data_IF_285264046174
#
_entry.id   IF_285264046174
#
_cell.length_a   1.000
_cell.length_b   1.000
_cell.length_c   1.000
_cell.angle_alpha   90.00
_cell.angle_beta   90.00
_cell.angle_gamma   90.00
#
_symmetry.space_group_name_H-M   'P 1'
#
loop_
_entity.id
_entity.type
_entity.pdbx_description
1 polymer ?
#
# COMPACT_ATOMS: atom_id res chain seq x y z
N UNK A 1 -13.96 -15.88 -8.54
CA UNK A 1 -14.58 -14.81 -7.76
C UNK A 1 -14.83 -13.96 -8.94
N UNK A 2 -16.16 -12.67 -8.61
CA UNK A 2 -17.33 -12.02 -9.61
C UNK A 2 -16.49 -10.54 -9.66
N UNK A 3 -16.30 -10.31 -10.91
CA UNK A 3 -15.97 -8.82 -11.25
C UNK A 3 -16.41 -7.98 -9.93
N UNK A 4 -16.03 -6.55 -9.32
CA UNK A 4 -17.05 -5.66 -8.44
C UNK A 4 -16.91 -4.32 -9.06
N UNK A 5 -18.22 -3.89 -9.69
CA UNK A 5 -17.99 -2.52 -9.76
C UNK A 5 -18.46 -1.50 -9.42
N UNK A 6 -17.58 -0.69 -9.39
CA UNK A 6 -17.68 0.85 -8.74
C UNK A 6 -18.27 2.03 -9.30
N UNK A 7 -19.55 2.00 -8.79
CA UNK A 7 -20.09 3.00 -9.70
C UNK A 7 -20.39 4.90 -9.02
N UNK A 8 -19.27 5.06 -8.23
CA UNK A 8 -19.03 6.32 -7.84
C UNK A 8 -18.37 7.19 -9.00
N UNK A 9 -18.17 8.01 -8.95
CA UNK A 9 -17.80 9.15 -9.71
C UNK A 9 -16.02 9.03 -10.03
N UNK A 10 -15.54 9.20 -11.42
CA UNK A 10 -14.31 8.85 -11.21
C UNK A 10 -13.05 9.29 -10.21
N UNK A 11 -13.19 10.68 -9.78
CA UNK A 11 -12.92 11.22 -8.59
C UNK A 11 -12.94 10.74 -7.33
N UNK A 12 -14.36 10.34 -6.95
CA UNK A 12 -14.37 9.21 -5.97
C UNK A 12 -13.68 7.63 -5.98
N UNK A 13 -13.42 7.11 -7.20
CA UNK A 13 -12.91 6.01 -7.76
C UNK A 13 -11.42 6.29 -7.46
N UNK A 14 -10.33 7.13 -8.14
CA UNK A 14 -9.43 7.79 -8.18
C UNK A 14 -8.86 7.88 -6.32
N UNK A 15 -9.30 8.40 -5.63
CA UNK A 15 -8.96 9.00 -4.51
C UNK A 15 -9.24 7.88 -3.61
N UNK A 16 -9.58 6.94 -3.94
CA UNK A 16 -9.48 5.36 -3.02
C UNK A 16 -11.41 4.48 -3.32
N UNK A 17 -10.71 2.80 -3.83
CA UNK A 17 -11.60 2.52 -4.09
C UNK A 17 -11.41 0.88 -3.40
N UNK A 18 -12.37 -0.26 -3.70
CA UNK A 18 -11.97 -1.31 -3.14
C UNK A 18 -11.09 -2.11 -3.82
N UNK A 19 -10.12 -2.75 -3.54
CA UNK A 19 -8.95 -3.33 -4.07
C UNK A 19 -9.20 -4.39 -5.20
N UNK A 20 -9.23 -4.27 -6.14
CA UNK A 20 -9.59 -5.04 -7.06
C UNK A 20 -10.87 -4.69 -8.13
N UNK A 21 -11.68 -3.35 -7.46
CA UNK A 21 -12.81 -3.29 -8.55
C UNK A 21 -12.86 -2.45 -9.76
N UNK A 22 -13.27 -2.76 -10.59
CA UNK A 22 -13.56 -1.83 -11.72
C UNK A 22 -14.62 -0.61 -11.44
N UNK A 23 -13.80 0.45 -12.16
CA UNK A 23 -14.27 2.00 -12.35
C UNK A 23 -15.58 1.83 -13.74
N UNK A 24 -16.73 1.75 -12.64
CA UNK A 24 -18.02 1.76 -14.11
C UNK A 24 -18.46 3.15 -13.84
N UNK A 25 -18.12 4.57 -13.27
CA UNK A 25 -18.75 6.02 -13.23
C UNK A 25 -20.12 6.02 -13.85
N UNK A 26 -21.47 6.33 -12.90
CA UNK A 26 -22.40 6.27 -13.20
C UNK A 26 -22.61 7.63 -13.64
N UNK A 27 -22.02 8.78 -13.06
CA UNK A 27 -21.95 10.12 -13.90
C UNK A 27 -20.42 10.71 -13.47
N UNK A 28 -19.79 11.14 -14.17
CA UNK A 28 -18.87 12.43 -14.00
C UNK A 28 -18.56 12.89 -13.11
N UNK A 29 -17.53 13.67 -12.61
CA UNK A 29 -17.01 14.62 -11.13
C UNK A 29 -18.47 15.61 -10.91
N UNK A 30 -18.55 16.31 -12.15
CA UNK A 30 -19.37 17.55 -12.33
C UNK A 30 -21.05 17.01 -12.21
N UNK A 31 -21.23 15.93 -13.29
CA UNK A 31 -22.33 15.50 -12.82
C UNK A 31 -23.03 15.23 -11.82
N UNK A 32 -22.52 14.38 -10.92
CA UNK A 32 -21.94 14.02 -9.75
C UNK A 32 -22.46 15.38 -8.33
N UNK A 33 -21.77 16.43 -8.76
CA UNK A 33 -21.83 17.78 -8.32
C UNK A 33 -23.22 18.20 -8.42
N UNK A 34 -23.76 18.10 -9.67
CA UNK A 34 -25.19 18.78 -9.84
C UNK A 34 -26.04 17.90 -9.41
N UNK A 35 -26.20 16.69 -9.64
CA UNK A 35 -27.26 15.83 -8.90
C UNK A 35 -27.29 15.59 -7.40
N UNK A 36 -25.88 15.87 -6.93
CA UNK A 36 -25.59 15.66 -5.69
C UNK A 36 -26.18 17.58 -4.71
N UNK A 37 -25.87 18.45 -5.63
CA UNK A 37 -26.55 19.35 -5.05
C UNK A 37 -28.26 19.94 -5.18
N UNK A 38 -28.42 19.15 -6.45
CA UNK A 38 -30.14 19.18 -6.85
C UNK A 38 -30.86 18.65 -5.48
N UNK A 39 -30.03 17.22 -5.14
CA UNK A 39 -31.07 16.50 -4.29
C UNK A 39 -30.52 17.15 -2.62
N UNK A 40 -29.46 18.10 -2.45
CA UNK A 40 -29.83 19.29 -1.14
C UNK A 40 -30.73 20.45 -1.23
N UNK A 41 -30.71 20.69 -2.09
CA UNK A 41 -31.34 21.67 -2.40
C UNK A 41 -32.91 22.09 -2.47
N UNK A 42 -33.19 21.02 -3.38
CA UNK A 42 -34.51 20.55 -4.25
C UNK A 42 -35.17 19.36 -4.18
N UNK A 43 -34.41 18.34 -3.64
CA UNK A 43 -34.64 17.71 -2.95
C UNK A 43 -34.46 16.29 -4.03
N UNK A 44 -35.00 14.91 -3.42
CA UNK A 44 -34.84 13.76 -4.33
C UNK A 44 -35.40 13.72 -5.46
N UNK A 45 -36.97 14.06 -5.32
CA UNK A 45 -37.45 13.21 -6.97
C UNK A 45 -36.72 14.27 -8.02
N UNK A 46 -36.37 15.68 -7.44
CA UNK A 46 -35.69 16.78 -8.76
C UNK A 46 -33.98 15.72 -9.26
N UNK A 47 -33.26 15.53 -7.75
CA UNK A 47 -31.71 15.15 -7.76
C UNK A 47 -32.10 13.91 -9.08
N UNK A 48 -33.15 12.92 -8.90
CA UNK A 48 -33.42 11.79 -9.82
C UNK A 48 -34.13 12.05 -11.36
N UNK A 49 -34.72 13.13 -11.47
CA UNK A 49 -34.65 13.46 -12.74
C UNK A 49 -33.91 13.71 -13.74
N UNK A 50 -32.66 14.67 -13.21
CA UNK A 50 -31.43 15.21 -13.73
C UNK A 50 -30.70 14.26 -13.70
N UNK A 51 -30.50 13.40 -12.98
CA UNK A 51 -29.90 12.02 -12.78
C UNK A 51 -29.82 10.76 -14.06
N UNK A 52 -31.69 10.70 -14.29
CA UNK A 52 -32.06 9.69 -15.43
C UNK A 52 -31.69 10.14 -16.57
N UNK A 53 -31.49 12.07 -16.53
CA UNK A 53 -31.21 12.70 -18.19
C UNK A 53 -29.56 12.02 -18.41
N UNK A 54 -28.51 12.50 -17.48
CA UNK A 54 -27.28 12.23 -17.57
C UNK A 54 -27.01 10.22 -17.57
N UNK A 55 -27.67 9.92 -17.21
CA UNK A 55 -28.10 8.06 -16.65
C UNK A 55 -28.58 7.78 -18.34
N UNK A 56 -29.73 8.47 -18.63
CA UNK A 56 -30.03 7.37 -20.24
C UNK A 56 -29.36 7.57 -21.50
N UNK A 57 -28.65 8.85 -21.47
CA UNK A 57 -27.31 8.66 -22.58
C UNK A 57 -26.64 7.68 -22.03
N UNK A 58 -25.48 7.28 -21.22
CA UNK A 58 -24.91 6.53 -20.83
C UNK A 58 -25.14 4.86 -20.77
N UNK A 59 -26.24 4.74 -20.72
CA UNK A 59 -26.86 3.53 -20.57
C UNK A 59 -26.18 1.79 -21.69
N UNK A 60 -25.75 2.57 -22.92
CA UNK A 60 -25.82 1.28 -24.05
C UNK A 60 -24.66 1.08 -23.56
N UNK A 61 -23.58 2.58 -23.52
CA UNK A 61 -22.29 2.28 -23.09
C UNK A 61 -21.43 1.50 -21.81
N UNK A 62 -22.45 1.60 -20.99
CA UNK A 62 -21.98 1.68 -19.52
C UNK A 62 -22.32 -0.22 -19.96
N UNK A 63 -23.51 -0.74 -20.86
CA UNK A 63 -22.98 -2.26 -20.88
C UNK A 63 -22.34 -2.64 -21.57
N UNK A 64 -21.71 -2.10 -22.73
CA UNK A 64 -20.66 -2.41 -23.97
C UNK A 64 -19.24 -2.58 -22.71
N UNK A 65 -19.20 -1.57 -21.81
CA UNK A 65 -18.17 -1.44 -20.87
C UNK A 65 -18.10 -2.79 -19.95
N UNK A 66 -19.11 -3.11 -19.39
CA UNK A 66 -19.44 -4.44 -18.49
C UNK A 66 -19.24 -5.66 -19.41
N UNK A 67 -19.74 -5.88 -20.56
CA UNK A 67 -18.92 -7.09 -21.36
C UNK A 67 -17.32 -7.33 -21.50
N UNK A 68 -17.12 -5.94 -21.32
CA UNK A 68 -15.53 -5.84 -21.98
C UNK A 68 -14.55 -6.38 -20.30
N UNK A 69 -15.20 -5.42 -19.55
CA UNK A 69 -14.87 -6.06 -17.82
C UNK A 69 -14.97 -7.33 -17.77
N UNK A 70 -15.76 -7.87 -18.27
CA UNK A 70 -16.65 -9.60 -17.67
C UNK A 70 -15.92 -10.22 -19.05
N UNK A 71 -15.52 -10.28 -20.06
CA UNK A 71 -14.74 -11.07 -20.91
C UNK A 71 -13.42 -11.12 -20.13
N UNK A 72 -12.46 -9.53 -20.12
CA UNK A 72 -11.25 -9.90 -19.48
C UNK A 72 -11.25 -10.60 -18.22
N UNK A 73 -12.20 -9.96 -16.98
CA UNK A 73 -11.99 -10.88 -15.92
C UNK A 73 -12.27 -12.51 -15.77
N UNK A 74 -12.94 -12.88 -16.68
CA UNK A 74 -12.86 -14.16 -16.93
C UNK A 74 -12.32 -15.34 -17.90
N UNK A 75 -11.36 -14.64 -18.20
CA UNK A 75 -10.49 -15.31 -19.00
C UNK A 75 -9.57 -16.35 -18.40
N UNK A 76 -10.04 -17.19 -19.33
CA UNK A 76 -9.07 -18.27 -18.21
C UNK A 76 -9.93 -19.24 -17.47
N UNK A 77 -10.64 -18.76 -16.91
CA UNK A 77 -11.86 -19.45 -15.90
C UNK A 77 -12.75 -19.95 -16.50
N UNK A 78 -13.41 -21.17 -15.51
CA UNK A 78 -14.19 -22.54 -16.34
C UNK A 78 -15.32 -21.84 -16.96
N UNK A 79 -16.16 -22.48 -17.99
CA UNK A 79 -17.19 -22.33 -18.55
C UNK A 79 -18.38 -22.17 -17.35
N UNK A 80 -18.34 -23.00 -16.96
CA UNK A 80 -19.46 -22.60 -15.76
C UNK A 80 -19.38 -21.31 -14.75
N UNK A 81 -18.50 -20.79 -14.54
CA UNK A 81 -18.20 -19.24 -14.08
C UNK A 81 -18.77 -18.28 -14.72
N UNK A 82 -18.20 -18.54 -16.24
CA UNK A 82 -18.18 -17.25 -17.64
C UNK A 82 -20.08 -17.40 -17.62
N UNK A 83 -20.57 -18.48 -17.61
CA UNK A 83 -21.82 -18.36 -18.11
C UNK A 83 -22.92 -17.92 -17.16
N UNK A 84 -22.34 -18.06 -15.77
CA UNK A 84 -22.98 -17.37 -14.93
C UNK A 84 -23.42 -15.93 -14.94
N UNK A 85 -22.53 -15.03 -15.45
CA UNK A 85 -22.65 -13.97 -15.94
C UNK A 85 -22.90 -12.84 -14.36
N UNK A 86 -22.41 -13.21 -13.43
CA UNK A 86 -22.43 -12.65 -12.25
C UNK A 86 -21.76 -11.25 -11.77
N UNK A 87 -22.16 -10.28 -11.42
CA UNK A 87 -21.48 -9.34 -11.13
C UNK A 87 -21.78 -8.83 -9.44
N UNK A 88 -21.03 -7.85 -8.65
CA UNK A 88 -20.87 -7.05 -7.59
C UNK A 88 -21.12 -5.98 -8.14
N UNK A 89 -22.29 -5.10 -7.57
CA UNK A 89 -22.18 -3.16 -7.78
C UNK A 89 -22.23 -2.69 -6.57
N UNK A 90 -21.56 -1.64 -6.31
CA UNK A 90 -21.38 -0.64 -4.85
C UNK A 90 -21.35 0.42 -5.88
N UNK A 91 -22.11 1.30 -4.59
CA UNK A 91 -21.95 3.16 -4.63
C UNK A 91 -21.05 3.51 -2.96
N UNK A 92 -21.35 4.79 -3.30
CA UNK A 92 -20.87 5.48 -1.85
C UNK A 92 -21.55 4.63 -0.73
N UNK A 93 -22.99 3.99 -0.73
CA UNK A 93 -24.18 3.76 0.25
C UNK A 93 -24.76 2.15 -0.45
N UNK A 94 -24.44 1.65 -1.51
CA UNK A 94 -25.42 0.69 -1.76
C UNK A 94 -27.17 1.17 -2.35
N UNK A 95 -27.46 2.08 -2.55
CA UNK A 95 -28.52 3.03 -2.58
C UNK A 95 -28.75 2.98 -3.95
N UNK A 96 -29.86 4.34 -4.46
CA UNK A 96 -30.34 4.70 -5.74
C UNK A 96 -29.22 4.66 -6.80
N UNK A 97 -27.51 4.93 -6.69
CA UNK A 97 -26.75 4.75 -7.80
C UNK A 97 -26.55 3.62 -8.31
N UNK A 98 -26.17 2.84 -7.17
CA UNK A 98 -25.72 1.14 -7.73
C UNK A 98 -27.18 0.55 -7.71
N UNK A 99 -28.55 0.47 -6.97
CA UNK A 99 -29.93 -0.10 -7.59
C UNK A 99 -30.12 0.11 -9.50
N UNK A 100 -29.86 1.58 -9.65
CA UNK A 100 -30.13 2.21 -11.25
C UNK A 100 -29.40 1.19 -12.01
N UNK A 101 -27.93 1.18 -11.41
CA UNK A 101 -26.63 0.32 -12.95
C UNK A 101 -27.32 -1.07 -12.45
N UNK A 102 -27.51 -1.53 -11.51
CA UNK A 102 -27.91 -3.11 -11.53
C UNK A 102 -29.57 -3.53 -11.93
N UNK A 103 -30.32 -2.70 -11.88
CA UNK A 103 -30.91 -2.67 -12.60
C UNK A 103 -31.10 -2.97 -14.45
N UNK A 104 -30.13 -1.80 -14.92
CA UNK A 104 -29.64 -2.10 -16.04
C UNK A 104 -29.32 -3.26 -16.58
N UNK A 105 -28.02 -3.89 -15.94
CA UNK A 105 -27.28 -4.92 -15.93
C UNK A 105 -28.31 -6.11 -16.06
N UNK A 106 -29.10 -6.13 -15.17
CA UNK A 106 -30.31 -7.52 -14.94
C UNK A 106 -31.17 -7.71 -16.05
N UNK A 107 -31.80 -6.75 -16.53
CA UNK A 107 -32.38 -5.87 -17.66
C UNK A 107 -31.52 -6.87 -18.95
N UNK A 108 -30.32 -6.69 -18.72
CA UNK A 108 -29.28 -7.22 -19.92
C UNK A 108 -29.08 -8.43 -19.74
N UNK A 109 -29.30 -9.49 -18.46
CA UNK A 109 -29.50 -10.64 -18.89
C UNK A 109 -27.93 -10.70 -17.73
N UNK A 110 -27.24 -9.90 -17.18
CA UNK A 110 -26.15 -9.94 -16.11
C UNK A 110 -27.13 -10.77 -14.62
N UNK A 111 -26.45 -11.63 -13.72
CA UNK A 111 -27.09 -11.71 -12.25
C UNK A 111 -26.15 -10.79 -11.19
N UNK A 112 -26.98 -9.57 -11.01
CA UNK A 112 -26.45 -8.15 -9.94
C UNK A 112 -26.75 -8.60 -8.62
N UNK A 113 -25.26 -8.53 -7.72
CA UNK A 113 -25.25 -8.71 -6.58
C UNK A 113 -25.16 -6.92 -5.64
N UNK A 114 -25.71 -6.44 -5.33
CA UNK A 114 -25.72 -4.83 -4.60
C UNK A 114 -24.61 -5.14 -3.33
N UNK A 115 -23.66 -4.57 -3.17
CA UNK A 115 -22.65 -4.64 -1.51
C UNK A 115 -23.53 -3.88 -1.28
N UNK A 116 -24.47 -4.84 0.08
CA UNK A 116 -25.05 -3.89 1.49
C UNK A 116 -24.36 -2.69 1.55
N UNK A 117 -24.93 -1.62 2.38
CA UNK A 117 -24.13 -0.53 2.63
C UNK A 117 -22.51 0.43 2.29
N UNK A 118 -22.86 -0.08 0.78
CA UNK A 118 -21.62 0.26 0.18
C UNK A 118 -20.10 0.44 0.10
N UNK A 119 -19.66 1.50 -0.20
CA UNK A 119 -17.89 1.62 -0.15
C UNK A 119 -18.32 1.72 1.57
N UNK A 120 -19.29 2.99 1.99
CA UNK A 120 -19.38 2.80 3.27
C UNK A 120 -18.95 1.70 4.33
N UNK A 121 -19.60 0.83 3.99
CA UNK A 121 -19.20 -0.53 4.48
C UNK A 121 -18.49 -1.07 4.94
N UNK A 122 -18.14 -0.68 3.29
CA UNK A 122 -16.62 -1.40 3.28
C UNK A 122 -15.42 -0.89 4.03
N UNK A 123 -14.95 0.44 4.11
CA UNK A 123 -14.29 1.74 4.89
C UNK A 123 -14.95 1.24 6.76
N UNK A 124 -16.08 0.58 6.99
CA UNK A 124 -16.24 0.27 8.45
C UNK A 124 -15.52 -1.10 8.55
N UNK A 125 -15.56 -2.14 7.90
CA UNK A 125 -14.75 -3.17 7.61
C UNK A 125 -13.09 -2.96 7.64
N UNK A 126 -12.86 -2.05 6.92
CA UNK A 126 -11.22 -1.76 6.92
C UNK A 126 -10.71 -1.24 8.31
N UNK A 127 -11.50 -0.29 9.21
CA UNK A 127 -11.05 -0.07 10.18
C UNK A 127 -10.92 -1.24 10.99
N UNK A 128 -12.25 -1.98 11.17
CA UNK A 128 -12.29 -3.31 12.23
C UNK A 128 -10.99 -3.97 12.21
N UNK A 129 -10.14 -4.32 10.79
CA UNK A 129 -9.11 -5.18 10.79
C UNK A 129 -7.94 -4.44 11.52
N UNK A 130 -8.33 -2.98 11.62
CA UNK A 130 -6.85 -2.53 12.34
C UNK A 130 -7.02 -2.47 14.16
N UNK A 131 -8.59 -2.73 13.81
CA UNK A 131 -8.77 -3.46 15.63
C UNK A 131 -8.44 -4.31 16.24
N UNK A 132 -8.38 -5.24 15.12
CA UNK A 132 -8.48 -6.73 15.59
C UNK A 132 -6.68 -7.23 16.09
N UNK A 133 -6.87 -8.37 16.85
CA UNK A 133 -5.35 -8.28 17.88
C UNK A 133 -4.48 -9.15 16.52
N UNK A 134 -3.33 -9.32 16.21
CA UNK A 134 -2.72 -9.50 15.59
C UNK A 134 -1.19 -10.15 16.36
N UNK A 135 -0.72 -11.30 15.56
CA UNK A 135 0.25 -12.29 16.42
C UNK A 135 1.27 -11.60 15.21
N UNK A 136 2.60 -10.28 15.61
CA UNK A 136 2.83 -9.87 14.61
C UNK A 136 4.67 -9.81 15.15
N UNK A 137 5.50 -10.50 13.89
CA UNK A 137 7.00 -10.62 14.45
C UNK A 137 7.47 -9.21 13.17
N UNK A 138 8.38 -8.62 13.72
CA UNK A 138 8.81 -7.07 12.70
C UNK A 138 10.30 -7.33 12.77
N UNK A 139 10.83 -7.37 11.50
CA UNK A 139 12.24 -7.32 11.01
C UNK A 139 12.22 -5.90 10.91
N UNK A 140 13.44 -5.84 12.50
CA UNK A 140 15.05 -4.87 12.51
C UNK A 140 15.69 -5.05 11.79
N UNK A 141 16.31 -3.88 11.41
CA UNK A 141 17.90 -4.14 10.89
C UNK A 141 18.22 -2.34 10.48
N UNK A 142 19.32 -2.44 10.57
CA UNK A 142 19.80 -0.86 10.00
C UNK A 142 19.54 -1.06 8.38
N UNK A 143 19.40 0.21 8.31
CA UNK A 143 19.52 0.72 6.67
C UNK A 143 20.51 -0.15 5.85
N UNK A 144 20.15 -0.75 4.48
CA UNK A 144 20.81 -1.51 3.91
C UNK A 144 20.99 -3.26 4.33
N UNK A 145 20.55 -3.42 5.17
CA UNK A 145 20.16 -4.84 5.80
C UNK A 145 19.60 -6.05 5.03
N UNK A 146 19.03 -5.64 3.58
CA UNK A 146 17.75 -6.24 2.91
C UNK A 146 16.83 -6.74 3.47
N UNK A 147 16.22 -5.72 4.80
CA UNK A 147 15.06 -6.26 4.65
C UNK A 147 13.60 -6.94 4.30
N UNK A 148 13.35 -5.71 2.79
CA UNK A 148 12.64 -5.95 2.09
C UNK A 148 12.66 -7.66 1.24
N UNK A 149 14.27 -7.93 1.19
CA UNK A 149 14.68 -9.17 0.64
C UNK A 149 13.85 -10.35 1.21
N UNK A 150 14.67 -10.16 2.59
CA UNK A 150 13.65 -11.42 3.49
C UNK A 150 12.84 -11.52 3.65
N UNK A 151 11.96 -10.31 3.61
CA UNK A 151 10.21 -9.99 3.89
C UNK A 151 9.65 -11.21 2.37
N UNK A 152 10.49 -10.95 1.13
CA UNK A 152 10.05 -11.56 0.27
C UNK A 152 10.10 -13.09 0.25
N UNK A 153 11.13 -12.56 0.83
CA UNK A 153 11.84 -14.52 0.89
C UNK A 153 10.48 -15.37 1.86
N UNK A 154 10.30 -14.93 3.16
CA UNK A 154 9.58 -15.28 3.83
C UNK A 154 8.15 -15.56 2.93
N UNK A 155 7.99 -14.97 2.58
CA UNK A 155 6.65 -14.60 1.68
C UNK A 155 6.98 -16.05 0.66
N UNK A 156 7.87 -16.16 0.19
CA UNK A 156 8.24 -17.39 -0.73
C UNK A 156 8.25 -18.78 -0.26
N UNK A 157 8.70 -18.87 1.26
CA UNK A 157 8.96 -19.67 2.06
C UNK A 157 7.34 -20.62 2.25
N UNK A 158 6.59 -19.70 2.31
CA UNK A 158 4.63 -19.56 2.63
C UNK A 158 4.70 -19.24 4.37
N UNK A 159 5.46 -18.05 4.33
CA UNK A 159 4.88 -17.88 5.59
C UNK A 159 4.34 -16.25 5.16
N UNK A 160 3.28 -15.45 6.15
CA UNK A 160 2.42 -14.39 6.03
C UNK A 160 3.07 -13.42 6.44
N UNK A 161 3.56 -12.54 5.10
CA UNK A 161 4.17 -11.35 5.67
C UNK A 161 3.73 -10.39 4.63
N UNK A 162 3.91 -9.30 5.35
CA UNK A 162 3.32 -7.74 4.32
C UNK A 162 4.64 -6.49 4.64
N UNK A 163 4.18 -6.37 3.27
CA UNK A 163 5.62 -5.49 2.73
C UNK A 163 4.84 -4.02 2.69
N UNK A 164 4.85 -3.30 3.81
CA UNK A 164 4.28 -2.11 4.28
C UNK A 164 4.93 -0.87 3.22
N UNK A 165 5.94 -0.77 2.51
CA UNK A 165 6.40 -0.29 1.94
C UNK A 165 6.18 -0.24 0.26
N UNK A 166 6.18 -1.63 -0.02
CA UNK A 166 5.31 -1.87 -1.34
C UNK A 166 3.73 -1.25 -1.48
N UNK A 167 3.21 -1.39 -0.31
CA UNK A 167 1.70 -0.96 -0.44
C UNK A 167 1.40 0.62 -0.35
N UNK A 168 2.34 1.37 0.64
CA UNK A 168 3.28 2.84 0.57
C UNK A 168 3.32 3.50 -0.53
N UNK A 169 3.82 2.08 -1.70
CA UNK A 169 4.43 2.61 -2.89
C UNK A 169 5.51 3.69 -2.86
N UNK A 170 6.17 3.49 -1.77
CA UNK A 170 7.14 4.72 -1.11
C UNK A 170 8.39 3.39 -0.19
N UNK A 171 9.69 3.78 -0.62
CA UNK A 171 10.72 3.03 0.06
C UNK A 171 11.11 4.07 1.19
N UNK A 172 11.38 3.26 2.26
CA UNK A 172 11.33 4.08 3.76
C UNK A 172 12.23 5.49 3.96
N UNK A 173 13.26 5.30 2.80
CA UNK A 173 14.79 5.95 3.00
C UNK A 173 14.11 7.40 2.24
N UNK A 174 15.45 8.43 2.25
CA UNK A 174 15.16 9.64 1.51
C UNK A 174 15.64 9.40 0.01
N UNK A 175 15.79 8.18 0.04
CA UNK A 175 16.17 8.28 -1.54
C UNK A 175 14.91 7.11 -2.20
N UNK A 176 13.72 6.94 -1.14
CA UNK A 176 12.60 6.12 -1.95
C UNK A 176 11.77 6.72 -2.57
N UNK A 177 11.78 8.10 -3.01
CA UNK A 177 11.56 8.73 -3.71
C UNK A 177 11.84 8.78 -5.41
N UNK A 178 13.08 7.87 -5.34
CA UNK A 178 13.74 8.23 -6.68
C UNK A 178 13.05 7.62 -7.88
N UNK A 179 12.32 6.29 -7.58
CA UNK A 179 11.22 5.96 -8.93
C UNK A 179 9.78 6.60 -9.09
N UNK A 180 9.94 7.56 -8.35
CA UNK A 180 8.61 8.68 -9.01
C UNK A 180 7.38 8.30 -8.95
N UNK A 181 7.07 7.44 -8.11
CA UNK A 181 5.47 6.43 -8.51
C UNK A 181 5.08 7.64 -7.55
N UNK A 182 3.87 7.91 -7.97
CA UNK A 182 2.93 8.46 -7.20
C UNK A 182 2.25 7.66 -5.71
N UNK A 183 2.60 8.13 -4.60
CA UNK A 183 1.49 7.10 -3.10
C UNK A 183 0.50 7.44 -3.58
N UNK A 184 -0.01 6.29 -3.16
CA UNK A 184 -1.43 5.98 -2.56
C UNK A 184 -1.90 7.65 -1.78
N UNK A 185 -3.39 7.28 -2.03
CA UNK A 185 -4.25 8.21 -0.42
C UNK A 185 -4.32 7.41 0.44
N UNK A 186 -4.18 7.97 1.68
CA UNK A 186 -4.21 7.91 2.97
C UNK A 186 -5.30 6.29 2.87
N UNK A 187 -6.43 6.77 2.39
CA UNK A 187 -7.30 5.82 2.63
C UNK A 187 -7.30 4.53 1.55
N UNK A 188 -6.83 5.04 0.46
CA UNK A 188 -6.40 3.55 -0.68
C UNK A 188 -5.69 2.75 0.35
N UNK A 189 -4.10 3.38 0.87
CA UNK A 189 -3.37 2.70 1.72
C UNK A 189 -3.93 1.72 2.48
N UNK A 190 -5.03 2.16 3.48
CA UNK A 190 -5.76 1.61 4.27
C UNK A 190 -6.76 0.81 4.45
N UNK A 191 -7.14 0.63 2.42
CA UNK A 191 -8.19 -0.59 2.00
C UNK A 191 -6.93 -1.39 2.13
N UNK A 192 -5.87 -1.39 1.04
CA UNK A 192 -4.95 -2.35 0.51
C UNK A 192 -4.28 -3.19 1.85
N UNK A 193 -3.56 -2.53 2.77
CA UNK A 193 -3.09 -3.02 4.32
C UNK A 193 -4.39 -3.89 5.31
N UNK A 194 -5.76 -3.08 4.76
CA UNK A 194 -6.49 -4.51 5.41
C UNK A 194 -7.41 -5.38 4.36
N UNK A 195 -7.21 -5.89 3.11
CA UNK A 195 -6.86 -6.96 2.62
C UNK A 195 -5.89 -7.76 2.62
N UNK A 196 -4.84 -7.21 3.39
CA UNK A 196 -3.47 -7.83 3.46
C UNK A 196 -3.74 -8.47 4.86
N UNK A 197 -4.35 -7.79 5.68
CA UNK A 197 -4.34 -8.26 7.02
C UNK A 197 -5.44 -8.99 7.53
N UNK A 198 -6.38 -8.74 6.71
CA UNK A 198 -7.74 -10.59 6.33
C UNK A 198 -7.36 -11.51 5.89
N UNK A 199 -5.99 -11.84 5.31
CA UNK A 199 -5.36 -12.93 4.90
C UNK A 199 -4.64 -13.38 6.12
N UNK A 200 -4.59 -12.64 6.99
CA UNK A 200 -3.37 -13.11 8.16
C UNK A 200 -4.35 -14.50 9.26
N UNK A 201 -3.80 -15.66 9.55
CA UNK A 201 -4.54 -16.54 10.16
C UNK A 201 -3.54 -17.27 11.07
N UNK A 202 -2.15 -16.59 11.38
CA UNK A 202 -1.14 -17.06 12.44
C UNK A 202 -0.46 -15.76 12.53
N UNK A 203 0.78 -16.12 12.49
CA UNK A 203 2.08 -15.33 13.03
C UNK A 203 2.02 -14.21 11.12
N UNK A 204 2.41 -12.69 11.45
CA UNK A 204 2.70 -12.46 10.26
C UNK A 204 3.99 -11.12 10.33
N UNK A 205 4.93 -11.54 9.34
CA UNK A 205 5.80 -10.37 9.61
C UNK A 205 5.97 -9.08 8.74
N UNK A 206 6.32 -8.06 9.19
CA UNK A 206 6.17 -7.21 8.91
C UNK A 206 7.76 -6.53 9.33
N UNK A 207 8.09 -5.39 8.31
CA UNK A 207 9.14 -4.52 8.36
C UNK A 207 9.36 -3.26 9.49
N UNK A 208 10.04 -3.10 10.07
CA UNK A 208 9.94 -2.15 11.60
C UNK A 208 10.24 -0.73 10.84
N UNK A 209 9.18 -0.65 9.96
CA UNK A 209 8.71 0.71 9.30
C UNK A 209 8.40 2.02 10.62
N UNK A 210 8.71 3.21 10.35
CA UNK A 210 8.07 4.37 11.20
C UNK A 210 6.89 4.40 10.70
N UNK A 211 5.99 5.38 12.21
CA UNK A 211 4.50 5.36 11.56
C UNK A 211 3.93 6.15 10.51
N UNK A 212 5.07 6.82 10.19
CA UNK A 212 4.85 7.21 8.31
C UNK A 212 6.03 7.08 7.43
N UNK A 213 5.43 6.78 6.44
CA UNK A 213 5.81 6.16 5.67
C UNK A 213 5.89 7.04 4.30
N UNK A 214 6.72 8.24 3.80
CA UNK A 214 6.30 9.11 2.64
C UNK A 214 5.67 9.74 3.51
N UNK A 215 4.39 10.00 2.75
CA UNK A 215 3.12 10.91 3.01
C UNK A 215 1.79 10.06 3.88
N UNK A 216 2.47 8.93 3.83
CA UNK A 216 1.31 8.06 4.50
C UNK A 216 1.17 7.27 5.95
N UNK A 217 0.51 7.37 6.93
CA UNK A 217 0.63 6.99 8.18
C UNK A 217 -0.14 5.57 8.10
N UNK A 218 1.01 4.68 9.06
CA UNK A 218 0.27 3.59 9.85
C UNK A 218 -0.46 4.01 10.63
N UNK A 219 -1.91 3.14 10.36
CA UNK A 219 -3.62 3.26 11.20
C UNK A 219 -2.92 3.29 13.17
N UNK A 220 -3.82 4.14 13.88
CA UNK A 220 -2.72 4.19 15.12
C UNK A 220 -2.71 2.41 15.73
N UNK A 221 -3.78 2.09 15.81
CA UNK A 221 -4.32 0.92 17.08
C UNK A 221 -3.33 -0.03 15.78
N UNK A 222 -3.01 -0.21 14.79
CA UNK A 222 -1.86 -1.19 14.46
C UNK A 222 -0.05 -1.00 14.64
N UNK A 223 -0.24 0.26 14.42
CA UNK A 223 0.77 0.17 14.98
C UNK A 223 1.58 0.24 16.10
N UNK A 224 0.39 0.79 17.07
CA UNK A 224 0.80 0.26 18.95
C UNK A 224 0.98 -1.18 18.80
N UNK A 225 -0.12 -2.33 18.35
CA UNK A 225 0.54 -3.29 18.10
C UNK A 225 1.86 -3.70 17.81
N UNK A 226 2.04 -2.72 16.59
CA UNK A 226 3.31 -3.54 16.18
C UNK A 226 4.52 -2.99 16.96
N UNK A 227 4.39 -1.81 17.85
CA UNK A 227 5.37 -1.03 18.78
C UNK A 227 5.88 -2.14 19.80
N UNK A 228 4.50 -3.48 20.18
CA UNK A 228 4.11 -4.40 21.36
C UNK A 228 5.01 -5.41 20.99
N UNK A 229 5.52 -5.47 19.73
CA UNK A 229 5.76 -6.53 19.46
C UNK A 229 7.39 -7.23 19.11
N UNK A 230 7.95 -8.84 18.76
CA UNK A 230 8.98 -9.18 19.22
C UNK A 230 10.09 -8.23 17.98
N UNK A 231 10.71 -7.94 17.69
CA UNK A 231 11.81 -7.16 16.92
C UNK A 231 13.07 -8.25 16.74
N UNK A 232 12.87 -8.69 15.32
CA UNK A 232 13.99 -9.72 15.27
C UNK A 232 15.26 -8.72 14.37
N UNK A 233 16.12 -8.37 14.84
CA UNK A 233 17.11 -7.37 14.23
C UNK A 233 18.45 -7.43 13.56
N UNK A 234 18.18 -7.54 12.16
CA UNK A 234 19.51 -8.52 11.21
C UNK A 234 20.78 -7.47 11.37
N UNK A 235 21.88 -7.78 12.49
CA UNK A 235 22.90 -7.46 12.33
C UNK A 235 23.87 -8.02 11.17
N UNK A 236 23.78 -7.32 10.16
CA UNK A 236 25.02 -7.10 9.17
C UNK A 236 25.66 -6.23 8.89
N UNK A 237 26.63 -6.64 8.95
CA UNK A 237 28.30 -5.78 8.98
C UNK A 237 28.20 -4.49 8.16
N UNK A 238 28.91 -3.70 8.23
CA UNK A 238 28.53 -2.21 7.94
C UNK A 238 29.39 -2.24 6.33
N UNK A 239 30.24 -2.62 5.72
CA UNK A 239 30.77 -2.86 4.92
C UNK A 239 30.23 -3.35 3.94
N UNK A 240 29.26 -4.80 4.13
CA UNK A 240 28.17 -5.88 3.37
C UNK A 240 26.81 -5.10 2.98
N UNK A 241 26.54 -3.69 4.10
CA UNK A 241 25.71 -3.10 3.77
C UNK A 241 25.61 -1.75 2.72
N UNK A 242 26.80 -1.60 3.25
CA UNK A 242 27.58 -0.26 2.03
C UNK A 242 27.64 -0.96 0.47
N UNK A 243 28.27 -2.41 0.62
CA UNK A 243 28.09 -2.62 -0.84
C UNK A 243 27.12 -3.15 -1.35
N UNK A 244 25.79 -3.55 -0.97
CA UNK A 244 24.31 -3.72 -0.73
C UNK A 244 23.87 -2.66 -1.64
N UNK A 245 24.11 -1.20 -0.67
CA UNK A 245 23.41 -0.02 -1.26
C UNK A 245 24.41 0.52 -2.43
N UNK A 246 25.23 0.35 -2.60
CA UNK A 246 26.21 0.88 -3.61
C UNK A 246 25.59 0.20 -5.03
N UNK A 247 25.13 -0.96 -5.15
CA UNK A 247 24.65 -1.75 -5.95
C UNK A 247 23.29 -1.82 -6.66
N UNK A 248 22.64 -1.03 -5.10
CA UNK A 248 20.82 -0.79 -5.42
C UNK A 248 20.72 0.59 -5.74
N UNK A 249 21.41 1.22 -5.50
CA UNK A 249 20.98 2.80 -5.84
C UNK A 249 22.41 3.81 -6.51
N UNK A 250 23.45 3.29 -6.38
CA UNK A 250 24.54 3.68 -7.39
C UNK A 250 23.85 3.75 -8.69
N UNK A 251 22.97 2.68 -9.02
CA UNK A 251 22.66 3.26 -10.74
C UNK A 251 22.13 4.56 -11.06
N UNK A 252 21.65 5.03 -9.96
CA UNK A 252 20.71 6.49 -10.45
C UNK A 252 21.55 7.65 -10.87
N UNK A 253 20.72 8.49 -12.02
CA UNK A 253 21.32 9.21 -11.92
C UNK A 253 22.17 10.32 -11.02
N UNK A 254 23.17 10.79 -11.60
CA UNK A 254 23.87 11.34 -10.32
C UNK A 254 22.96 12.50 -9.54
N UNK A 255 22.50 13.48 -10.48
CA UNK A 255 21.63 14.85 -9.93
C UNK A 255 20.55 14.12 -8.97
N UNK A 256 19.87 13.02 -9.58
CA UNK A 256 18.88 12.27 -8.21
C UNK A 256 19.29 11.93 -6.66
N UNK A 257 20.78 11.66 -7.10
CA UNK A 257 21.45 11.40 -6.06
C UNK A 257 21.69 12.63 -4.75
N UNK A 258 22.09 13.54 -5.45
CA UNK A 258 22.57 15.07 -5.38
C UNK A 258 20.79 15.33 -4.12
N UNK A 259 20.30 15.49 -5.36
CA UNK A 259 18.79 15.95 -4.48
C UNK A 259 18.36 15.29 -3.61
N UNK A 260 18.53 14.17 -3.49
CA UNK A 260 18.24 13.13 -2.00
C UNK A 260 18.84 13.36 -0.85
N UNK A 261 20.39 13.60 -1.42
CA UNK A 261 21.38 14.01 -0.04
C UNK A 261 20.74 15.98 0.19
N UNK A 262 20.32 16.39 -0.84
CA UNK A 262 19.89 17.94 -0.53
C UNK A 262 18.56 18.02 0.38
N UNK A 263 17.75 17.17 0.33
CA UNK A 263 16.49 17.02 1.12
C UNK A 263 16.60 16.58 2.52
N UNK A 264 17.71 15.97 3.02
CA UNK A 264 18.01 15.23 4.84
C UNK A 264 18.84 16.54 4.92
N UNK A 265 19.21 17.68 3.95
CA UNK A 265 20.56 18.08 4.68
C UNK A 265 20.01 18.86 6.05
N UNK A 266 18.41 19.24 6.77
CA UNK A 266 18.79 19.77 7.59
C UNK A 266 18.85 18.92 8.83
N UNK A 267 18.90 17.30 8.42
CA UNK A 267 19.16 16.45 9.38
C UNK A 267 20.38 15.76 9.59
N UNK A 268 21.23 15.98 8.19
CA UNK A 268 22.45 15.22 7.97
C UNK A 268 23.68 15.97 8.35
N UNK A 269 23.08 17.32 9.03
CA UNK A 269 24.42 18.46 8.69
C UNK A 269 24.95 19.02 7.59
N UNK A 270 25.70 20.21 8.15
CA UNK A 270 26.27 21.21 6.75
C UNK A 270 27.61 20.40 6.16
N UNK A 271 28.21 19.84 7.35
CA UNK A 271 29.76 19.64 6.88
C UNK A 271 29.45 17.66 6.14
N UNK A 272 28.45 16.82 6.67
CA UNK A 272 28.50 15.70 6.48
C UNK A 272 27.65 15.82 4.67
N UNK A 273 26.56 16.62 4.43
CA UNK A 273 26.12 17.10 3.28
C UNK A 273 27.31 17.50 1.95
N UNK A 274 27.76 18.35 2.47
CA UNK A 274 28.92 18.88 1.72
C UNK A 274 30.01 17.28 1.05
N UNK A 275 30.21 16.88 2.43
CA UNK A 275 31.48 15.75 1.93
C UNK A 275 30.28 15.01 1.06
N UNK A 276 29.47 14.36 1.21
CA UNK A 276 28.72 13.60 0.05
C UNK A 276 28.66 13.92 -1.08
N UNK A 277 27.61 14.72 -1.05
CA UNK A 277 27.77 16.04 -2.87
C UNK A 277 29.39 15.88 -3.27
N UNK A 278 29.75 16.41 -2.19
CA UNK A 278 31.35 16.24 -3.29
C UNK A 278 31.88 14.86 -3.90
N UNK A 279 31.87 13.82 -3.00
CA UNK A 279 31.95 12.18 -3.41
C UNK A 279 31.24 12.10 -4.49
N UNK A 280 29.93 12.35 -4.67
CA UNK A 280 28.84 11.99 -6.06
C UNK A 280 29.34 12.89 -7.04
N UNK A 281 29.88 14.20 -7.18
CA UNK A 281 30.31 14.89 -7.84
C UNK A 281 31.75 14.76 -8.95
N UNK A 282 32.70 14.21 -7.91
CA UNK A 282 33.40 13.14 -8.02
C UNK A 282 33.96 11.48 -8.33
N UNK A 283 32.63 11.21 -8.59
CA UNK A 283 32.11 9.57 -8.99
C UNK A 283 32.42 8.57 -7.78
N UNK A 284 32.93 9.31 -6.94
CA UNK A 284 32.81 8.08 -5.44
C UNK A 284 31.81 7.98 -4.94
N UNK A 285 30.69 6.87 -5.54
CA UNK A 285 29.47 6.48 -4.44
C UNK A 285 29.73 6.33 -3.77
N UNK A 286 30.60 5.16 -3.75
CA UNK A 286 30.79 4.06 -2.59
C UNK A 286 31.00 5.35 -1.06
N UNK A 287 32.10 6.52 -1.35
CA UNK A 287 32.34 7.07 -0.02
C UNK A 287 31.04 7.80 0.22
N UNK A 288 30.50 8.20 -1.28
CA UNK A 288 29.39 9.19 -0.64
C UNK A 288 27.78 8.44 0.10
N UNK A 289 27.91 7.05 -0.26
CA UNK A 289 26.87 6.00 0.70
C UNK A 289 27.72 5.98 1.75
N UNK A 290 28.61 5.42 2.12
CA UNK A 290 29.78 5.68 3.21
C UNK A 290 29.10 6.55 4.50
N UNK A 291 29.35 7.84 4.37
CA UNK A 291 28.63 8.93 5.04
C UNK A 291 27.71 9.13 5.30
N UNK A 292 26.75 8.64 4.03
CA UNK A 292 24.90 8.60 4.63
C UNK A 292 24.38 7.50 6.14
N UNK A 293 25.28 6.43 5.03
CA UNK A 293 25.00 5.27 5.52
C UNK A 293 24.81 5.14 7.31
N UNK A 294 26.55 5.73 7.86
CA UNK A 294 26.68 6.41 9.37
C UNK A 294 25.73 7.55 10.39
N UNK A 295 25.35 8.08 9.49
CA UNK A 295 24.00 9.15 9.54
C UNK A 295 23.04 8.23 9.69
N UNK A 296 22.38 7.54 8.86
CA UNK A 296 21.22 6.30 9.12
C UNK A 296 21.18 5.64 10.33
N UNK A 297 22.39 5.10 10.64
CA UNK A 297 22.57 4.05 11.93
C UNK A 297 22.63 4.50 13.24
N UNK A 298 23.31 5.83 13.07
CA UNK A 298 23.29 6.71 14.13
C UNK A 298 21.51 7.67 14.59
N UNK A 299 20.98 7.76 13.68
CA UNK A 299 19.23 7.93 13.80
C UNK A 299 18.72 6.54 14.31
N UNK A 300 18.75 5.57 13.36
CA UNK A 300 18.01 4.11 14.19
C UNK A 300 18.46 3.73 15.36
N UNK A 301 19.68 4.16 16.04
CA UNK A 301 19.70 3.67 17.14
C UNK A 301 18.85 5.00 18.25
N UNK A 302 19.30 5.87 18.41
CA UNK A 302 18.06 6.98 18.61
C UNK A 302 16.66 6.40 18.98
N UNK A 303 16.39 5.64 17.48
CA UNK A 303 14.61 5.54 17.25
C UNK A 303 14.34 4.50 18.17
N UNK A 304 15.34 3.53 18.56
CA UNK A 304 15.11 1.82 19.31
C UNK A 304 15.45 2.78 20.55
N UNK A 305 16.59 3.56 21.17
CA UNK A 305 16.26 3.77 22.62
C UNK A 305 15.01 4.89 22.83
N UNK A 306 14.11 4.96 21.59
CA UNK A 306 12.94 5.88 22.33
C UNK A 306 11.45 4.80 22.34
N UNK A 307 11.93 3.39 21.67
CA UNK A 307 10.88 2.48 22.02
C UNK A 307 10.91 2.62 23.92
N UNK A 308 9.65 1.92 24.15
CA UNK A 308 9.20 1.87 25.64
C UNK A 308 9.47 0.90 25.62
N UNK A 309 10.32 -0.43 25.30
CA UNK A 309 10.49 -1.66 26.01
C UNK A 309 11.80 -2.30 25.12
N UNK A 310 13.17 -1.45 24.89
CA UNK A 310 13.56 -1.67 23.63
C UNK A 310 14.54 -3.26 23.87
N UNK A 311 14.58 -3.43 24.64
CA UNK A 311 16.32 -4.33 25.15
C UNK A 311 15.02 -5.88 25.59
N UNK A 312 13.61 -5.97 25.37
CA UNK A 312 13.30 -7.20 25.85
C UNK A 312 12.69 -7.96 25.13
N UNK A 313 11.87 -6.92 23.71
CA UNK A 313 11.57 -7.34 22.65
C UNK A 313 12.30 -7.32 21.39
N UNK A 314 13.49 -7.14 21.77
CA UNK A 314 14.47 -7.36 20.32
C UNK A 314 15.55 -7.86 20.35
N UNK A 315 15.44 -9.35 19.66
CA UNK A 315 16.08 -10.43 19.15
C UNK A 315 17.21 -10.29 18.47
N UNK A 316 18.83 -10.20 18.86
CA UNK A 316 19.85 -9.75 17.52
C UNK A 316 19.57 -11.38 16.71
N UNK A 317 19.67 -11.03 15.41
CA UNK A 317 19.71 -12.23 13.65
C UNK A 317 21.21 -11.91 13.86
N UNK A 318 22.17 -12.55 13.92
CA UNK A 318 23.87 -12.84 13.57
C UNK A 318 23.40 -12.61 11.95
N UNK A 319 24.21 -12.17 11.06
CA UNK A 319 24.20 -12.20 9.55
C UNK A 319 25.31 -11.88 9.17
N UNK A 320 26.05 -13.12 8.48
CA UNK A 320 27.61 -12.85 7.42
C UNK A 320 27.06 -11.56 6.38
N UNK A 321 26.38 -11.67 5.94
CA UNK A 321 26.22 -10.80 4.69
C UNK A 321 24.89 -10.19 4.12
N UNK A 322 24.59 -9.69 3.20
CA UNK A 322 23.11 -9.38 2.80
C UNK A 322 22.20 -10.30 1.79
N UNK A 323 22.06 -11.73 2.34
CA UNK A 323 21.46 -12.72 1.61
C UNK A 323 20.39 -12.60 2.28
N UNK A 324 19.10 -12.85 1.62
CA UNK A 324 18.40 -12.80 1.51
C UNK A 324 17.50 -14.12 1.98
N UNK A 325 17.79 -15.47 1.54
CA UNK A 325 17.42 -16.82 2.13
C UNK A 325 18.27 -17.32 3.08
N UNK A 326 19.87 -17.09 3.37
CA UNK A 326 20.14 -17.17 4.73
C UNK A 326 19.63 -16.58 5.57
N UNK A 327 19.52 -15.28 5.73
CA UNK A 327 18.68 -13.92 6.61
C UNK A 327 17.52 -14.36 7.21
N UNK A 328 16.48 -15.12 5.96
CA UNK A 328 15.06 -15.53 6.09
C UNK A 328 15.48 -16.40 7.14
N UNK A 329 16.01 -17.53 7.08
CA UNK A 329 16.67 -19.01 7.72
C UNK A 329 16.79 -18.73 8.60
N UNK A 330 18.08 -17.55 9.08
CA UNK A 330 18.43 -17.12 10.58
C UNK A 330 17.35 -16.51 11.44
N UNK A 331 16.58 -15.87 10.86
CA UNK A 331 15.20 -15.30 11.76
C UNK A 331 14.20 -16.58 11.94
N UNK A 332 13.64 -17.45 11.19
CA UNK A 332 13.18 -18.21 11.25
C UNK A 332 13.33 -18.97 12.71
N UNK A 333 15.02 -19.33 12.51
CA UNK A 333 15.48 -20.36 13.34
C UNK A 333 15.45 -19.51 14.74
N UNK A 334 15.63 -18.13 14.70
CA UNK A 334 15.87 -17.33 16.20
C UNK A 334 14.40 -17.42 16.55
N UNK A 335 12.77 -17.41 15.86
CA UNK A 335 11.69 -16.93 16.20
C UNK A 335 11.65 -18.38 17.08
N UNK A 336 11.37 -19.47 16.43
CA UNK A 336 11.28 -21.03 16.61
C UNK A 336 12.03 -21.19 18.75
N UNK A 337 12.92 -20.63 18.79
CA UNK A 337 13.56 -20.02 19.89
C UNK A 337 12.45 -19.53 21.13
#
# INVERSE_FOLDING_TARGET
>A
IYPVLDVRSPGEFSHAHIPGAYSLPLFTDEERKVVGTAYKQQGKQQAIKIGLKYFGVQMAGMIEQVEAIYASHTKGQPVDVVQRKTLLVHCWRGGMRSSGVAWLLDLYGFKVYILAGGYKFFRRWVFYQFEKEYTINVIGGYTGSGKTDVLQQLQQQGLCAIDLEAIAMHKGSAFGNLTMVKQPSQEMFENLLAIELDKVKSVVWIEDESQRIGDINLPMAFYLQKQKSPVYNLNVPFEERLTYIVEHYGRFEKEKLINAVIRIKKRLGGLETKTAINFLLEDDIKSAFAVLLKYYDKWYLKCIDQKANPASLTKPVECTTVDAVANANAIIKTAEK
#
